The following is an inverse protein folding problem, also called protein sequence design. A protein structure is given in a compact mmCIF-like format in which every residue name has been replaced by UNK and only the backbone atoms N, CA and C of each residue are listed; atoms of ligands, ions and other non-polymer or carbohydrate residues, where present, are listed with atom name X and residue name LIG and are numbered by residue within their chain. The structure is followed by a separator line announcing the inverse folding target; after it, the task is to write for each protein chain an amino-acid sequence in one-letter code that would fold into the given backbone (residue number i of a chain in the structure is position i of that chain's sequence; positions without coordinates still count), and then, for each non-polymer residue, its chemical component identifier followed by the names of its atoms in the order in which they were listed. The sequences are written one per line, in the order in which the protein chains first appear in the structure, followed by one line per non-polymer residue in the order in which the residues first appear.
data_IF_612219384506
#
_entry.id   IF_612219384506
#
_cell.length_a   1.000
_cell.length_b   1.000
_cell.length_c   1.000
_cell.angle_alpha   90.00
_cell.angle_beta   90.00
_cell.angle_gamma   90.00
#
_symmetry.space_group_name_H-M   'P 1'
#
loop_
_entity.id
_entity.type
_entity.pdbx_description
1 polymer ?
#
# COMPACT_ATOMS: atom_id res chain seq x y z
N UNK A 1 -73.31 22.42 10.58
CA UNK A 1 -73.97 21.60 9.01
C UNK A 1 -74.99 21.44 8.76
N UNK A 2 -75.09 20.03 9.15
CA UNK A 2 -76.47 19.29 9.09
C UNK A 2 -77.65 19.80 10.14
N UNK A 3 -77.61 20.49 10.63
CA UNK A 3 -79.00 20.63 11.44
C UNK A 3 -79.56 21.83 10.65
N UNK A 4 -78.71 22.84 9.83
CA UNK A 4 -79.05 23.90 9.32
C UNK A 4 -79.73 23.66 7.82
N UNK A 5 -78.82 22.44 7.05
CA UNK A 5 -79.93 22.07 5.78
C UNK A 5 -81.36 21.50 6.29
N UNK A 6 -81.23 21.03 6.85
CA UNK A 6 -82.59 19.96 8.12
C UNK A 6 -83.48 21.36 7.95
N UNK A 7 -83.39 22.20 8.39
CA UNK A 7 -83.91 23.21 8.82
C UNK A 7 -84.50 23.98 7.56
N UNK A 8 -83.68 24.39 6.41
CA UNK A 8 -83.67 25.00 5.82
C UNK A 8 -84.57 24.01 4.38
N UNK A 9 -84.18 22.75 4.46
CA UNK A 9 -85.70 21.76 3.95
C UNK A 9 -86.76 21.75 4.42
N UNK A 10 -87.28 21.75 5.97
CA UNK A 10 -88.27 21.82 6.33
C UNK A 10 -89.15 23.09 6.61
N UNK A 11 -88.05 24.21 6.25
CA UNK A 11 -88.64 25.43 5.93
C UNK A 11 -89.12 25.42 4.47
N UNK A 12 -88.61 25.16 3.74
CA UNK A 12 -88.92 25.22 2.10
C UNK A 12 -90.23 24.44 1.98
N UNK A 13 -90.24 23.54 2.99
CA UNK A 13 -91.57 22.40 2.93
C UNK A 13 -92.47 22.96 3.43
N UNK A 14 -92.22 23.95 4.05
CA UNK A 14 -93.84 24.91 5.07
C UNK A 14 -94.06 25.53 4.02
N UNK A 15 -93.10 26.34 3.38
CA UNK A 15 -93.89 27.39 1.97
C UNK A 15 -94.15 26.79 0.76
N UNK A 16 -94.16 25.42 0.92
CA UNK A 16 -94.32 25.15 -0.78
C UNK A 16 -95.54 25.07 0.06
N UNK A 17 -96.62 24.20 1.31
CA UNK A 17 -97.45 23.86 1.58
C UNK A 17 -98.43 25.24 1.93
N UNK A 18 -97.91 26.26 2.13
CA UNK A 18 -98.66 27.67 2.30
C UNK A 18 -98.95 28.43 0.74
N UNK A 19 -98.00 27.82 -0.38
CA UNK A 19 -98.21 28.29 -1.48
C UNK A 19 -99.55 27.61 -2.24
N UNK A 20 -99.63 26.11 -2.03
CA UNK A 20 -100.52 25.50 -2.42
C UNK A 20 -101.89 26.07 -1.40
N UNK A 21 -101.88 26.03 -0.22
CA UNK A 21 -102.94 26.31 0.60
C UNK A 21 -103.69 28.15 -0.15
N UNK A 22 -102.67 29.02 -0.33
CA UNK A 22 -102.67 30.20 -1.26
C UNK A 22 -103.71 30.19 -2.58
N UNK A 23 -102.78 28.95 -3.21
CA UNK A 23 -103.36 28.75 -4.74
C UNK A 23 -104.91 28.80 -4.77
N UNK A 24 -105.22 27.48 -3.78
CA UNK A 24 -106.66 27.57 -3.92
C UNK A 24 -107.71 28.51 -2.64
N UNK A 25 -107.21 29.57 -2.16
CA UNK A 25 -107.67 30.72 -2.11
C UNK A 25 -107.57 31.74 -3.00
N UNK A 26 -107.48 31.78 -4.16
CA UNK A 26 -106.58 32.55 -5.43
C UNK A 26 -106.22 33.84 -5.02
N UNK A 27 -105.30 33.32 -4.51
CA UNK A 27 -104.64 34.72 -3.73
C UNK A 27 -103.49 34.72 -4.20
N UNK A 28 -102.85 34.97 -5.68
CA UNK A 28 -102.17 34.68 -6.66
C UNK A 28 -100.99 35.89 -6.25
N UNK A 29 -101.45 37.16 -6.30
CA UNK A 29 -100.18 37.88 -5.50
C UNK A 29 -99.25 37.35 -4.04
N UNK A 30 -99.92 36.78 -3.18
CA UNK A 30 -99.11 36.35 -2.13
C UNK A 30 -98.31 35.00 -2.44
N UNK A 31 -99.26 34.15 -3.11
CA UNK A 31 -97.83 33.04 -3.96
C UNK A 31 -96.80 33.41 -5.07
N UNK A 32 -97.11 34.71 -5.67
CA UNK A 32 -95.71 34.87 -6.49
C UNK A 32 -94.73 35.47 -5.58
N UNK A 33 -95.31 36.12 -4.47
CA UNK A 33 -93.99 36.13 -3.46
C UNK A 33 -93.71 35.41 -2.79
N UNK A 34 -94.21 34.63 -2.18
CA UNK A 34 -93.79 33.07 -1.60
C UNK A 34 -92.46 32.42 -2.64
N UNK A 35 -93.19 32.22 -3.62
CA UNK A 35 -92.28 31.77 -4.94
C UNK A 35 -91.25 32.36 -5.30
N UNK A 36 -91.30 33.64 -5.03
CA UNK A 36 -89.83 34.44 -5.24
C UNK A 36 -88.50 34.79 -3.49
N UNK A 37 -89.38 34.72 -2.81
CA UNK A 37 -88.59 33.74 -1.25
C UNK A 37 -88.03 32.22 -1.52
N UNK A 38 -88.85 31.17 -1.56
CA UNK A 38 -88.20 30.41 -1.96
C UNK A 38 -87.40 30.29 -3.33
N UNK A 39 -87.25 30.44 -4.48
CA UNK A 39 -86.53 30.74 -5.22
C UNK A 39 -84.87 31.68 -4.75
N UNK A 40 -84.90 33.04 -3.74
CA UNK A 40 -84.03 33.69 -3.24
C UNK A 40 -83.28 32.93 -2.04
N UNK A 41 -83.92 31.76 -1.13
CA UNK A 41 -83.78 30.89 0.04
C UNK A 41 -82.69 29.67 -1.31
N UNK A 42 -83.47 28.73 -2.24
CA UNK A 42 -82.56 28.04 -2.86
C UNK A 42 -81.33 28.37 -3.89
N UNK A 43 -81.05 30.14 -4.11
CA UNK A 43 -80.07 30.36 -4.88
C UNK A 43 -79.13 30.88 -3.07
N UNK A 44 -79.38 31.19 -2.33
CA UNK A 44 -78.61 30.99 -1.01
C UNK A 44 -78.29 30.07 -0.45
N UNK A 45 -78.63 28.69 -0.94
CA UNK A 45 -78.17 27.72 -0.68
C UNK A 45 -77.35 26.94 -1.47
N UNK A 46 -77.79 27.37 -2.94
CA UNK A 46 -77.01 26.73 -4.31
C UNK A 46 -75.23 27.60 -3.85
N UNK A 47 -75.46 28.84 -3.40
CA UNK A 47 -74.06 29.59 -3.55
C UNK A 47 -73.06 29.06 -2.58
N UNK A 48 -74.19 28.55 -1.27
CA UNK A 48 -73.44 27.95 0.35
C UNK A 48 -72.68 26.54 -0.01
N UNK A 49 -73.26 25.84 -1.10
CA UNK A 49 -72.75 24.79 -1.43
C UNK A 49 -71.30 24.71 -2.03
N UNK A 50 -71.80 25.51 -3.43
CA UNK A 50 -70.73 25.91 -4.17
C UNK A 50 -69.43 26.36 -3.41
N UNK A 51 -69.44 27.56 -2.90
CA UNK A 51 -68.39 27.88 -1.96
C UNK A 51 -67.58 27.09 -1.18
N UNK A 52 -68.68 26.38 -0.18
CA UNK A 52 -68.23 24.90 0.40
C UNK A 52 -67.40 23.70 -0.25
N UNK A 53 -68.00 23.81 -1.50
CA UNK A 53 -67.19 22.83 -2.54
C UNK A 53 -65.81 22.72 -2.78
N UNK A 54 -65.95 24.33 -3.19
CA UNK A 54 -64.75 24.62 -3.42
C UNK A 54 -63.62 25.18 -2.51
N UNK A 55 -63.71 25.48 -1.15
CA UNK A 55 -63.10 25.39 0.18
C UNK A 55 -62.63 23.83 0.24
N UNK A 56 -63.58 23.03 0.06
CA UNK A 56 -62.89 21.27 0.57
C UNK A 56 -61.90 20.84 -0.86
N UNK A 57 -62.42 21.29 -1.80
CA UNK A 57 -61.29 21.27 -3.35
C UNK A 57 -59.96 21.96 -2.72
N UNK A 58 -60.31 23.20 -2.37
CA UNK A 58 -58.37 23.52 -2.02
C UNK A 58 -57.86 23.21 -0.57
N UNK A 59 -58.64 22.44 -0.10
CA UNK A 59 -57.88 21.59 1.68
C UNK A 59 -57.55 20.48 0.87
N UNK A 60 -57.81 20.24 -0.08
CA UNK A 60 -57.78 18.88 -0.60
C UNK A 60 -56.36 18.89 -1.67
N UNK A 61 -56.09 19.89 -2.52
CA UNK A 61 -55.02 20.62 -3.19
C UNK A 61 -53.86 20.98 -1.94
N UNK A 62 -54.37 21.59 -1.26
CA UNK A 62 -53.33 21.75 0.14
C UNK A 62 -52.59 20.92 0.58
N UNK A 63 -53.56 19.69 0.92
CA UNK A 63 -53.49 18.09 1.31
C UNK A 63 -51.88 17.14 0.90
N UNK A 64 -52.61 17.58 -0.61
CA UNK A 64 -51.83 16.27 -1.34
C UNK A 64 -50.11 17.58 -1.76
N UNK A 65 -50.18 18.70 -1.91
CA UNK A 65 -49.03 19.45 -2.07
C UNK A 65 -48.19 19.51 -0.23
N UNK A 66 -48.94 19.44 0.36
CA UNK A 66 -47.85 19.13 1.58
C UNK A 66 -47.25 17.68 1.61
N UNK A 67 -48.09 16.66 1.21
CA UNK A 67 -47.88 14.95 1.50
C UNK A 67 -46.80 14.78 0.21
N UNK A 68 -46.49 16.03 -1.13
CA UNK A 68 -46.28 15.67 -1.85
C UNK A 68 -44.18 16.15 -1.66
N UNK A 69 -44.80 17.36 -0.93
CA UNK A 69 -43.22 17.89 -0.01
C UNK A 69 -42.85 17.23 0.67
N UNK A 70 -43.44 16.18 1.67
CA UNK A 70 -42.99 15.56 2.60
C UNK A 70 -42.21 14.59 1.97
N UNK A 71 -42.86 14.04 0.74
CA UNK A 71 -42.43 12.72 0.40
C UNK A 71 -40.94 13.04 -0.42
N UNK A 72 -40.75 14.29 -1.21
CA UNK A 72 -39.78 14.35 -1.88
C UNK A 72 -38.70 14.63 -1.03
N UNK A 73 -38.71 15.99 0.30
CA UNK A 73 -37.68 15.82 1.37
C UNK A 73 -37.30 14.33 2.04
N UNK A 74 -38.23 13.91 2.03
CA UNK A 74 -37.62 12.08 2.77
C UNK A 74 -36.99 11.24 1.89
N UNK A 75 -36.87 11.59 0.49
CA UNK A 75 -36.61 10.89 -0.93
C UNK A 75 -35.21 11.80 -0.50
N UNK A 76 -34.62 12.99 -0.67
CA UNK A 76 -33.70 13.47 -0.65
C UNK A 76 -33.01 13.27 0.54
N UNK A 77 -33.36 13.49 1.84
CA UNK A 77 -32.65 13.22 2.83
C UNK A 77 -32.59 11.22 3.25
N UNK A 78 -32.99 10.28 2.29
CA UNK A 78 -32.43 8.83 2.19
C UNK A 78 -31.42 9.34 1.25
N UNK A 79 -31.57 9.72 -0.20
CA UNK A 79 -30.57 9.85 -0.76
C UNK A 79 -29.29 10.51 0.11
N UNK A 80 -28.84 11.53 0.68
CA UNK A 80 -27.92 12.29 1.20
C UNK A 80 -27.22 11.29 2.53
N UNK A 81 -28.35 10.68 3.07
CA UNK A 81 -28.03 9.32 4.42
C UNK A 81 -27.59 8.22 3.32
N UNK A 82 -27.15 7.86 1.91
CA UNK A 82 -26.67 6.52 1.92
C UNK A 82 -25.41 6.92 1.06
N UNK A 83 -25.48 8.40 0.17
CA UNK A 83 -24.17 9.08 -0.28
C UNK A 83 -23.10 9.18 1.22
N UNK A 84 -23.42 9.64 2.27
CA UNK A 84 -22.86 9.66 3.46
C UNK A 84 -22.31 8.36 3.80
N UNK A 85 -22.88 7.53 3.74
CA UNK A 85 -22.65 6.43 4.23
C UNK A 85 -21.46 5.72 3.21
N UNK A 86 -21.69 5.87 1.95
CA UNK A 86 -20.70 5.15 0.77
C UNK A 86 -19.41 6.14 0.82
N UNK A 87 -19.34 7.38 1.16
CA UNK A 87 -18.04 8.51 1.48
C UNK A 87 -17.52 7.25 2.82
N UNK A 88 -18.43 7.43 3.78
CA UNK A 88 -17.47 6.97 5.06
C UNK A 88 -17.12 5.70 5.17
N UNK A 89 -17.68 4.11 4.27
CA UNK A 89 -17.24 3.31 4.20
C UNK A 89 -16.20 3.25 3.05
N UNK A 90 -16.00 4.16 2.13
CA UNK A 90 -14.75 4.67 1.29
C UNK A 90 -13.71 5.06 2.08
N UNK A 91 -13.78 5.68 3.12
CA UNK A 91 -12.61 6.47 3.74
C UNK A 91 -11.96 5.26 4.65
N UNK A 92 -13.17 4.67 5.53
CA UNK A 92 -12.21 3.68 6.19
C UNK A 92 -11.54 2.45 5.18
N UNK A 93 -12.08 1.82 4.21
CA UNK A 93 -11.49 0.93 3.41
C UNK A 93 -10.01 1.55 3.02
N UNK A 94 -10.15 2.87 2.39
CA UNK A 94 -8.67 4.00 2.62
C UNK A 94 -7.54 3.76 3.27
N UNK A 95 -8.54 4.01 4.48
CA UNK A 95 -7.46 4.10 5.78
C UNK A 95 -6.78 2.62 6.14
N UNK A 96 -7.70 1.63 6.13
CA UNK A 96 -7.49 0.32 6.23
C UNK A 96 -6.24 -0.18 5.30
N UNK A 97 -6.54 0.09 4.13
CA UNK A 97 -5.35 0.38 3.07
C UNK A 97 -4.26 0.96 3.30
N UNK A 98 -3.87 2.39 4.02
CA UNK A 98 -2.74 2.63 4.53
C UNK A 98 -1.86 1.82 5.31
N UNK A 99 -3.34 1.61 6.57
CA UNK A 99 -2.53 0.80 7.79
C UNK A 99 -1.77 -0.38 7.52
N UNK A 100 -2.62 -1.30 6.14
CA UNK A 100 -1.99 -2.50 5.63
C UNK A 100 -0.56 -2.31 5.24
N UNK A 101 -0.41 -1.32 4.40
CA UNK A 101 0.84 -0.86 3.54
C UNK A 101 1.95 -0.43 4.59
N UNK A 102 1.57 0.51 5.65
CA UNK A 102 2.36 0.74 6.98
C UNK A 102 2.95 -0.54 7.51
N UNK A 103 2.45 -1.32 8.10
CA UNK A 103 2.06 -2.45 8.80
C UNK A 103 3.38 -3.13 7.65
N UNK A 104 3.02 -3.86 6.37
CA UNK A 104 3.86 -4.19 5.62
C UNK A 104 5.35 -3.86 5.49
N UNK A 105 5.27 -2.41 5.52
CA UNK A 105 6.80 -1.74 5.37
C UNK A 105 7.32 -1.97 6.73
N UNK A 106 6.66 -1.89 7.96
CA UNK A 106 7.18 -2.33 9.22
C UNK A 106 7.54 -3.79 9.37
N UNK A 107 7.22 -4.69 8.82
CA UNK A 107 7.52 -5.90 8.82
C UNK A 107 8.92 -6.45 8.08
N UNK A 108 8.78 -5.60 7.05
CA UNK A 108 10.03 -6.02 5.75
C UNK A 108 11.06 -5.23 7.09
N UNK A 109 11.05 -3.91 7.15
CA UNK A 109 12.58 -2.94 8.00
C UNK A 109 12.82 -3.84 8.69
N UNK A 110 12.20 -4.29 9.50
CA UNK A 110 12.38 -5.00 10.81
C UNK A 110 12.95 -6.35 10.34
N UNK A 111 12.62 -7.17 8.80
CA UNK A 111 13.29 -8.54 8.61
C UNK A 111 14.63 -8.24 8.52
N UNK A 112 14.83 -6.94 7.57
CA UNK A 112 16.30 -6.21 6.56
C UNK A 112 17.00 -5.92 8.37
N UNK A 113 16.14 -5.17 9.22
CA UNK A 113 17.30 -4.84 10.52
C UNK A 113 17.91 -5.92 10.71
N UNK A 114 17.30 -7.35 10.90
CA UNK A 114 17.33 -8.35 11.44
C UNK A 114 18.74 -9.32 11.09
N UNK A 115 18.62 -8.92 9.25
CA UNK A 115 19.49 -9.45 8.35
C UNK A 115 20.59 -8.76 8.15
N UNK A 116 21.11 -7.69 8.50
CA UNK A 116 22.04 -6.81 8.15
C UNK A 116 22.76 -7.12 9.79
N UNK A 117 21.95 -7.33 10.89
CA UNK A 117 22.42 -7.82 11.89
C UNK A 117 23.80 -8.83 11.89
N UNK A 118 22.59 -10.15 11.56
CA UNK A 118 23.25 -11.54 11.44
C UNK A 118 24.48 -11.28 10.09
N UNK A 119 24.44 -10.36 9.33
CA UNK A 119 25.39 -10.27 8.36
C UNK A 119 26.63 -9.98 9.33
N UNK A 120 26.58 -8.51 10.39
CA UNK A 120 27.41 -7.72 10.83
C UNK A 120 28.48 -8.50 12.01
N UNK A 121 27.25 -9.64 12.36
CA UNK A 121 28.06 -10.34 13.36
C UNK A 121 29.05 -11.55 12.26
N UNK A 122 28.35 -11.84 11.46
CA UNK A 122 29.20 -13.01 10.35
C UNK A 122 30.59 -12.33 10.22
N UNK A 123 30.24 -10.93 9.69
CA UNK A 123 31.66 -10.18 9.37
C UNK A 123 32.45 -10.02 10.30
N UNK A 124 32.10 -9.41 11.77
CA UNK A 124 33.20 -9.31 12.26
C UNK A 124 33.96 -10.36 12.80
N UNK A 125 32.72 -11.86 13.20
CA UNK A 125 33.61 -13.19 13.63
C UNK A 125 34.88 -13.54 12.25
N UNK A 126 34.80 -12.90 10.90
CA UNK A 126 35.70 -13.21 10.23
C UNK A 126 36.70 -12.15 9.89
N UNK A 127 36.50 -10.92 10.11
CA UNK A 127 37.45 -10.23 10.46
C UNK A 127 38.28 -10.13 11.97
N UNK A 128 37.95 -10.70 12.74
CA UNK A 128 38.68 -11.16 14.13
C UNK A 128 39.46 -12.20 13.66
N UNK A 129 39.33 -13.29 13.02
CA UNK A 129 39.98 -14.53 12.58
C UNK A 129 40.94 -14.21 11.37
N UNK A 130 40.60 -13.21 10.30
CA UNK A 130 41.47 -12.78 8.92
C UNK A 130 42.61 -12.01 10.04
N UNK A 131 42.24 -11.30 11.07
CA UNK A 131 42.90 -10.51 11.85
C UNK A 131 44.15 -10.67 12.77
N UNK A 132 43.57 -12.19 13.57
CA UNK A 132 44.41 -12.81 14.00
C UNK A 132 45.73 -13.85 13.34
N UNK A 133 45.30 -14.19 11.77
CA UNK A 133 46.20 -14.54 11.07
C UNK A 133 46.72 -13.44 10.30
N UNK A 134 46.83 -12.40 9.83
CA UNK A 134 47.30 -12.01 9.49
C UNK A 134 48.87 -11.06 10.79
N UNK A 135 48.42 -11.47 12.08
CA UNK A 135 49.41 -11.03 13.39
C UNK A 135 50.24 -11.97 13.49
N UNK A 136 50.24 -13.06 12.75
CA UNK A 136 51.99 -14.43 12.79
C UNK A 136 52.25 -14.26 11.57
N UNK A 137 53.33 -13.74 11.61
CA UNK A 137 54.20 -13.94 10.18
C UNK A 137 54.87 -15.25 9.53
N UNK A 138 54.49 -15.21 8.62
CA UNK A 138 54.38 -16.44 8.30
C UNK A 138 55.31 -16.74 7.19
N UNK A 139 56.14 -18.21 7.19
CA UNK A 139 57.23 -17.93 6.00
C UNK A 139 56.36 -18.01 4.87
N UNK A 140 56.63 -17.04 3.45
CA UNK A 140 55.62 -16.46 2.85
C UNK A 140 56.57 -17.21 1.45
N UNK A 141 57.58 -17.95 1.51
CA UNK A 141 58.15 -18.96 0.50
C UNK A 141 57.28 -20.11 -0.01
N UNK A 142 57.54 -19.63 -1.65
CA UNK A 142 56.55 -20.57 -2.47
C UNK A 142 57.55 -21.21 -3.00
N UNK A 143 57.51 -22.94 -3.01
CA UNK A 143 58.38 -23.85 -3.71
C UNK A 143 58.94 -23.34 -5.09
N UNK A 144 60.38 -23.76 -5.49
CA UNK A 144 60.89 -22.93 -6.53
C UNK A 144 60.25 -23.61 -8.09
N UNK A 145 59.15 -24.93 -7.60
CA UNK A 145 58.38 -25.19 -9.32
C UNK A 145 57.76 -25.96 -8.45
N UNK A 146 55.85 -26.03 -8.80
CA UNK A 146 55.15 -27.27 -8.47
C UNK A 146 55.18 -27.88 -9.86
N UNK A 147 55.93 -29.14 -9.80
CA UNK A 147 55.41 -29.68 -10.87
C UNK A 147 54.11 -30.35 -11.21
N UNK A 148 53.74 -30.86 -12.29
CA UNK A 148 53.08 -31.46 -12.71
C UNK A 148 52.70 -32.94 -12.61
N UNK A 149 53.79 -33.50 -11.38
CA UNK A 149 53.72 -35.04 -11.43
C UNK A 149 52.06 -35.47 -10.88
N UNK A 150 51.46 -35.97 -12.17
CA UNK A 150 50.31 -37.10 -12.16
C UNK A 150 50.45 -38.46 -11.75
N UNK A 151 50.95 -38.43 -10.21
CA UNK A 151 51.20 -39.55 -9.41
C UNK A 151 50.75 -39.80 -8.05
N UNK A 152 50.18 -40.61 -7.67
CA UNK A 152 49.86 -41.64 -6.74
C UNK A 152 49.43 -40.79 -5.67
N UNK A 153 49.22 -39.89 -5.20
CA UNK A 153 49.26 -39.05 -3.90
C UNK A 153 47.99 -37.54 -3.67
N UNK A 154 46.84 -38.32 -4.44
CA UNK A 154 45.67 -36.64 -4.30
C UNK A 154 45.86 -36.75 -3.04
N UNK A 155 46.22 -37.07 -1.83
CA UNK A 155 46.21 -35.91 -0.50
C UNK A 155 47.23 -35.31 -0.57
N UNK A 156 48.15 -35.64 -0.74
CA UNK A 156 49.42 -34.85 -0.14
C UNK A 156 49.46 -33.75 -1.70
N UNK A 157 48.52 -33.92 -2.39
CA UNK A 157 48.63 -32.82 -3.10
C UNK A 157 47.21 -32.16 -3.02
N UNK A 158 46.52 -32.29 -2.25
CA UNK A 158 45.77 -31.15 -1.89
C UNK A 158 46.09 -30.99 -1.28
N UNK A 159 46.77 -31.35 0.31
CA UNK A 159 47.53 -30.46 1.45
C UNK A 159 48.50 -29.78 0.94
N UNK A 160 49.47 -29.78 -0.53
CA UNK A 160 50.03 -28.71 -0.87
C UNK A 160 49.14 -27.80 -1.73
N UNK A 161 48.57 -27.66 -2.52
CA UNK A 161 47.49 -27.02 -2.92
C UNK A 161 47.10 -26.17 -1.55
N UNK A 162 46.27 -26.58 -0.51
CA UNK A 162 46.06 -26.08 0.91
C UNK A 162 46.91 -24.83 1.60
N UNK A 163 47.93 -25.67 1.41
CA UNK A 163 48.92 -24.29 2.01
C UNK A 163 49.55 -23.45 1.33
N UNK A 164 49.37 -23.64 -0.30
CA UNK A 164 50.00 -22.81 -1.26
C UNK A 164 48.64 -22.13 -1.11
N UNK A 165 47.40 -21.49 -1.09
CA UNK A 165 46.25 -21.27 -1.33
C UNK A 165 46.36 -20.53 -0.14
N UNK A 166 46.47 -20.83 1.62
CA UNK A 166 46.63 -20.32 2.85
C UNK A 166 47.71 -19.08 2.50
N UNK A 167 48.75 -19.03 1.89
CA UNK A 167 49.74 -18.54 1.74
C UNK A 167 48.72 -17.30 0.99
N UNK A 168 48.97 -17.58 -0.32
CA UNK A 168 47.93 -17.10 -1.49
C UNK A 168 47.14 -15.98 -0.78
N UNK A 169 45.79 -16.40 -0.11
CA UNK A 169 44.68 -15.53 0.62
C UNK A 169 45.33 -14.72 1.78
N UNK A 170 46.38 -14.96 2.30
CA UNK A 170 47.15 -14.24 3.27
C UNK A 170 47.55 -12.51 2.36
N UNK A 171 48.39 -13.31 1.06
CA UNK A 171 48.98 -12.34 0.31
C UNK A 171 48.08 -11.13 0.05
N UNK A 172 47.16 -11.49 -0.72
CA UNK A 172 46.13 -11.39 -1.22
C UNK A 172 45.24 -10.29 -0.13
N UNK A 173 44.21 -10.54 0.97
CA UNK A 173 43.91 -9.91 2.27
C UNK A 173 45.14 -8.58 2.67
N UNK A 174 46.69 -8.90 2.76
CA UNK A 174 47.53 -8.02 3.57
C UNK A 174 47.46 -7.20 2.64
N UNK A 175 48.14 -7.34 1.18
CA UNK A 175 48.27 -6.08 0.43
C UNK A 175 47.25 -5.68 -0.74
N UNK A 176 45.94 -5.77 -0.13
CA UNK A 176 44.87 -5.32 -0.46
C UNK A 176 44.53 -5.59 -2.15
N UNK A 177 45.18 -6.55 -2.68
CA UNK A 177 45.18 -6.50 -3.91
C UNK A 177 43.98 -6.85 -5.02
N UNK A 178 43.14 -7.59 -4.30
CA UNK A 178 41.45 -7.28 -4.50
C UNK A 178 40.87 -6.15 -4.80
N UNK A 179 41.19 -5.14 -4.26
CA UNK A 179 40.57 -4.08 -4.71
C UNK A 179 41.41 -2.96 -6.11
N UNK A 180 42.33 -3.68 -6.79
CA UNK A 180 42.66 -3.48 -7.89
C UNK A 180 42.07 -4.10 -9.26
N UNK A 181 41.11 -3.14 -9.77
CA UNK A 181 40.37 -3.67 -10.62
C UNK A 181 40.80 -4.59 -11.87
N UNK A 182 42.04 -4.33 -11.65
CA UNK A 182 43.07 -4.84 -13.24
C UNK A 182 43.33 -6.09 -12.49
N UNK A 183 43.55 -6.52 -11.23
CA UNK A 183 43.69 -7.97 -11.03
C UNK A 183 43.66 -8.87 -11.65
N UNK A 184 44.62 -9.66 -12.41
CA UNK A 184 44.65 -10.71 -13.29
C UNK A 184 44.81 -12.19 -12.62
N UNK A 185 44.44 -13.14 -13.36
CA UNK A 185 45.04 -14.48 -13.06
C UNK A 185 46.34 -14.70 -13.47
N UNK A 186 46.59 -14.61 -14.19
CA UNK A 186 47.82 -14.11 -14.51
C UNK A 186 49.46 -13.56 -13.82
N UNK A 187 48.64 -12.29 -13.17
CA UNK A 187 49.42 -12.01 -11.82
C UNK A 187 49.51 -12.77 -10.82
N UNK A 188 48.54 -14.13 -10.26
CA UNK A 188 48.25 -14.52 -9.27
C UNK A 188 49.17 -16.10 -9.39
N UNK A 189 48.89 -16.50 -10.67
CA UNK A 189 49.85 -17.48 -11.40
C UNK A 189 51.17 -17.39 -10.85
N UNK A 190 51.59 -16.48 -11.43
CA UNK A 190 52.59 -15.95 -11.35
C UNK A 190 53.70 -15.90 -10.03
N UNK A 191 52.82 -15.11 -8.94
CA UNK A 191 53.27 -15.38 -7.70
C UNK A 191 53.06 -16.85 -7.04
N UNK A 192 52.55 -17.71 -7.44
CA UNK A 192 52.50 -19.13 -6.50
C UNK A 192 53.02 -20.06 -7.64
N UNK A 193 53.72 -19.47 -8.55
CA UNK A 193 54.50 -20.26 -9.85
C UNK A 193 53.48 -21.52 -9.91
N UNK A 194 52.30 -21.50 -10.84
CA UNK A 194 51.58 -22.39 -10.68
C UNK A 194 50.67 -22.33 -11.88
N UNK A 195 50.55 -23.50 -13.06
CA UNK A 195 49.63 -23.35 -14.54
C UNK A 195 48.41 -23.00 -13.47
N UNK A 196 47.82 -22.30 -14.88
CA UNK A 196 46.57 -21.67 -15.11
C UNK A 196 45.37 -23.36 -14.56
N UNK A 197 45.31 -24.60 -14.92
CA UNK A 197 45.03 -25.25 -14.37
C UNK A 197 44.55 -25.87 -13.15
N UNK A 198 45.93 -26.09 -12.49
CA UNK A 198 46.50 -26.37 -11.32
C UNK A 198 46.05 -25.26 -10.32
N UNK A 199 45.87 -23.88 -10.80
CA UNK A 199 45.33 -22.30 -10.30
C UNK A 199 44.01 -22.76 -10.15
N UNK A 200 43.48 -22.74 -10.95
CA UNK A 200 41.53 -22.62 -11.28
C UNK A 200 41.25 -24.06 -10.03
N UNK A 201 41.98 -25.52 -10.03
CA UNK A 201 41.25 -26.60 -9.47
C UNK A 201 41.58 -25.95 -8.02
N UNK A 202 42.78 -25.84 -7.31
CA UNK A 202 43.35 -25.46 -6.57
C UNK A 202 42.14 -23.56 -5.46
N UNK A 203 41.60 -22.89 -5.95
CA UNK A 203 40.99 -21.84 -5.92
C UNK A 203 39.35 -22.34 -5.53
N UNK A 204 39.04 -23.60 -6.64
CA UNK A 204 37.69 -24.16 -6.42
C UNK A 204 37.59 -24.85 -5.29
N UNK A 205 38.15 -25.61 -4.84
CA UNK A 205 38.90 -26.72 -4.23
C UNK A 205 38.52 -25.99 -2.38
N UNK A 206 39.38 -24.83 -2.36
CA UNK A 206 39.52 -23.85 -0.75
C UNK A 206 38.46 -23.20 -0.81
N UNK A 207 37.71 -22.60 -2.07
CA UNK A 207 36.52 -21.72 -1.95
C UNK A 207 35.25 -21.59 -2.66
N UNK A 208 35.34 -22.85 -3.01
CA UNK A 208 33.71 -23.60 -3.57
C UNK A 208 33.68 -22.63 -5.15
N UNK A 209 34.38 -21.66 -5.17
CA UNK A 209 34.19 -21.05 -6.18
C UNK A 209 34.88 -21.24 -6.95
N UNK A 210 34.81 -20.17 -8.36
CA UNK A 210 36.03 -19.88 -9.22
C UNK A 210 37.20 -18.60 -8.78
N UNK A 211 38.08 -17.76 -9.26
CA UNK A 211 38.83 -16.83 -8.88
C UNK A 211 38.01 -15.52 -9.04
N UNK A 212 37.38 -15.05 -9.91
CA UNK A 212 36.45 -14.12 -9.52
C UNK A 212 35.16 -13.98 -9.00
N UNK A 213 34.71 -15.73 -8.64
CA UNK A 213 33.88 -15.43 -7.33
C UNK A 213 34.33 -15.52 -5.87
N UNK A 214 35.99 -15.69 -6.04
CA UNK A 214 36.72 -15.39 -4.56
C UNK A 214 36.80 -14.03 -4.51
N UNK A 215 37.48 -13.53 -5.39
CA UNK A 215 38.06 -12.14 -5.59
C UNK A 215 36.60 -10.96 -5.49
N UNK A 216 35.56 -11.18 -5.95
CA UNK A 216 34.10 -10.43 -5.46
C UNK A 216 33.47 -10.69 -4.25
N UNK A 217 34.01 -12.13 -3.58
CA UNK A 217 33.84 -12.27 -2.39
C UNK A 217 34.23 -11.27 -1.51
N UNK A 218 35.53 -10.97 -1.76
CA UNK A 218 36.71 -10.00 -0.87
C UNK A 218 36.15 -8.45 -0.77
N UNK A 219 36.09 -8.12 -1.85
CA UNK A 219 35.25 -7.15 -2.82
C UNK A 219 34.05 -6.68 -2.01
N UNK A 220 33.31 -7.55 -1.72
CA UNK A 220 31.67 -7.24 -1.51
C UNK A 220 31.75 -7.17 0.38
N UNK A 221 32.67 -8.39 1.03
CA UNK A 221 32.98 -7.79 2.48
C UNK A 221 33.86 -6.61 2.32
N UNK A 222 35.00 -5.76 1.80
CA UNK A 222 35.38 -4.24 1.78
C UNK A 222 34.04 -3.63 1.74
N UNK A 223 33.20 -3.77 1.16
CA UNK A 223 32.58 -3.14 0.23
C UNK A 223 31.46 -2.44 1.96
N UNK A 224 30.38 -3.95 2.21
CA UNK A 224 30.24 -4.17 4.00
C UNK A 224 30.97 -3.16 4.89
N UNK A 225 32.11 -3.48 4.52
CA UNK A 225 32.93 -3.08 6.02
C UNK A 225 32.84 -1.28 5.79
N UNK A 226 33.18 -0.79 4.41
CA UNK A 226 33.16 0.58 4.05
C UNK A 226 31.61 1.12 4.63
N UNK A 227 30.19 0.80 4.17
CA UNK A 227 28.95 0.89 4.63
C UNK A 227 28.97 0.84 6.37
N UNK A 228 29.69 0.30 7.03
CA UNK A 228 29.18 0.62 8.57
C UNK A 228 30.21 1.76 8.81
N UNK A 229 31.71 1.67 8.18
CA UNK A 229 32.54 2.53 9.16
C UNK A 229 32.81 3.73 8.05
N UNK A 230 32.20 4.10 6.60
CA UNK A 230 31.64 5.65 6.56
C UNK A 230 30.36 5.59 5.95
N UNK A 231 29.74 5.80 6.82
CA UNK A 231 28.09 5.80 6.25
C UNK A 231 27.32 7.27 5.52
N UNK A 232 28.68 8.01 5.26
CA UNK A 232 27.92 9.06 4.39
C UNK A 232 28.23 8.77 3.02
N UNK A 233 29.45 7.83 2.80
CA UNK A 233 29.93 7.47 1.42
C UNK A 233 28.55 7.11 0.35
N UNK A 234 28.58 7.31 -1.23
CA UNK A 234 27.55 7.20 -1.53
C UNK A 234 27.36 5.64 -2.05
N UNK A 235 26.33 4.84 -2.26
CA UNK A 235 27.05 3.54 -3.15
C UNK A 235 27.46 2.76 -4.17
N UNK A 236 28.12 4.68 -4.96
CA UNK A 236 28.99 4.17 -6.30
C UNK A 236 30.53 4.39 -5.69
N UNK A 237 30.46 5.31 -4.22
CA UNK A 237 31.59 5.76 -3.96
C UNK A 237 32.54 4.39 -3.24
N UNK A 238 31.33 3.21 -2.80
CA UNK A 238 31.57 2.66 -1.89
C UNK A 238 31.90 1.31 -2.85
N UNK A 239 31.18 1.35 -3.81
CA UNK A 239 31.71 0.31 -5.06
C UNK A 239 32.68 0.38 -5.97
N UNK A 240 33.03 1.66 -6.22
CA UNK A 240 34.79 1.87 -6.88
C UNK A 240 35.97 1.75 -5.79
N UNK A 241 35.72 1.97 -4.45
CA UNK A 241 36.48 2.04 -3.37
C UNK A 241 36.65 0.46 -3.16
N UNK A 242 35.85 -0.61 -3.49
CA UNK A 242 35.68 -2.10 -3.45
C UNK A 242 36.65 -2.64 -4.65
N UNK A 243 36.32 -1.82 -5.72
CA UNK A 243 37.34 -2.66 -6.65
C UNK A 243 36.13 -3.11 -7.73
N UNK A 244 34.74 -2.83 -7.23
CA UNK A 244 33.60 -2.87 -8.73
C UNK A 244 33.58 -1.71 -9.13
N UNK A 245 34.01 -1.61 -9.97
CA UNK A 245 33.85 -0.43 -10.81
C UNK A 245 32.29 -0.04 -11.83
N UNK A 246 31.28 -1.20 -11.51
CA UNK A 246 30.07 -1.55 -12.56
C UNK A 246 28.97 -1.59 -11.86
N UNK A 247 28.10 -0.51 -11.55
CA UNK A 247 26.98 -0.05 -10.57
C UNK A 247 25.92 -1.63 -10.46
N UNK A 248 25.60 -2.03 -11.52
CA UNK A 248 24.98 -3.07 -12.02
C UNK A 248 25.39 -4.51 -11.77
N UNK A 249 26.97 -4.44 -11.58
CA UNK A 249 27.61 -5.81 -11.27
C UNK A 249 27.45 -5.44 -9.88
N UNK A 250 27.91 -4.42 -8.85
CA UNK A 250 27.83 -4.35 -7.61
C UNK A 250 26.52 -4.39 -7.23
N UNK A 251 25.61 -4.28 -7.88
CA UNK A 251 23.85 -4.68 -6.99
C UNK A 251 23.26 -6.25 -7.16
N UNK A 252 23.97 -6.66 -8.51
CA UNK A 252 23.95 -7.94 -8.67
C UNK A 252 24.31 -8.88 -7.78
N UNK A 253 25.82 -8.93 -7.39
CA UNK A 253 27.24 -9.62 -6.30
C UNK A 253 26.27 -8.94 -5.29
N UNK A 254 26.09 -8.13 -4.45
CA UNK A 254 25.46 -7.69 -3.14
C UNK A 254 24.17 -8.44 -2.78
N UNK A 255 23.86 -8.36 -3.76
CA UNK A 255 22.37 -9.03 -3.70
C UNK A 255 22.29 -10.40 -3.52
N UNK A 256 22.73 -11.16 -4.48
CA UNK A 256 23.47 -12.31 -4.77
C UNK A 256 24.16 -12.91 -3.27
N UNK A 257 24.53 -11.88 -2.74
CA UNK A 257 25.56 -12.60 -1.38
C UNK A 257 24.68 -11.91 -0.17
N UNK A 258 23.38 -11.06 0.41
CA UNK A 258 23.25 -10.31 1.02
C UNK A 258 22.03 -10.82 1.51
N UNK A 259 21.23 -11.07 0.24
CA UNK A 259 19.72 -11.57 -0.16
C UNK A 259 18.91 -10.03 -0.17
N UNK A 260 19.77 -9.03 -0.17
CA UNK A 260 19.20 -7.44 -0.14
C UNK A 260 20.10 -6.43 -1.16
N UNK A 261 19.53 -5.05 -1.22
CA UNK A 261 19.73 -4.44 -2.52
C UNK A 261 21.14 -3.47 -1.20
N UNK A 262 22.00 -2.92 -2.30
CA UNK A 262 23.01 -1.80 -1.52
C UNK A 262 22.20 -0.96 -0.61
N UNK A 263 21.02 -0.33 -1.23
CA UNK A 263 20.66 0.41 -0.44
C UNK A 263 19.24 0.19 0.40
N UNK A 264 18.91 -1.02 0.64
CA UNK A 264 18.16 -1.63 1.67
C UNK A 264 18.96 -1.97 2.89
N UNK A 265 20.31 -2.28 2.71
CA UNK A 265 21.39 -2.61 3.61
C UNK A 265 21.72 -1.71 4.42
N UNK A 266 22.25 -0.79 3.40
CA UNK A 266 22.60 0.78 4.09
C UNK A 266 21.75 1.71 5.00
N UNK A 267 20.20 1.57 4.57
CA UNK A 267 19.19 2.54 5.46
C UNK A 267 18.98 1.33 6.26
N UNK A 268 18.66 -0.01 6.36
CA UNK A 268 18.66 -0.77 7.70
C UNK A 268 20.02 -0.59 8.55
N UNK A 269 20.96 -0.41 8.22
CA UNK A 269 22.49 0.07 8.83
C UNK A 269 22.64 1.49 9.59
N UNK A 270 21.96 2.43 8.74
CA UNK A 270 21.46 3.22 9.45
C UNK A 270 20.17 3.76 10.56
N UNK A 271 19.40 3.08 10.27
CA UNK A 271 18.14 2.47 11.09
C UNK A 271 18.64 1.87 12.30
N UNK A 272 19.82 1.04 12.27
CA UNK A 272 20.35 0.79 13.75
C UNK A 272 21.41 1.37 13.95
N UNK A 273 22.10 2.40 13.86
CA UNK A 273 23.25 3.38 14.46
C UNK A 273 22.33 4.22 15.39
N UNK A 274 20.47 4.79 14.52
CA UNK A 274 19.98 6.14 15.30
C UNK A 274 18.95 5.52 16.21
#
# INVERSE_FOLDING_TARGET
MRQQDTLNSQYLSILNLEIQANVKLENYKTVINLQRDITAIKDSIYQREKQNAALELDALYELNEKEARISEQAFQLKIRTITLICILSGALLALFFLWRLWHQNCVIRNKNKALVKRINEQFSMQEEMDRSQLGVEKDLSFPEKVEDESGDNEEQDKQMNKMIFEKLDYIIKRDKMYLSPDLSREELTRIVRMNNTRFAKMIKENTDTNLNGYINNLRLNYAIHLMKEQPDYTLRAIAESSGINSMPTFHQLFKGRTGMTPSEFKNAQKDMDS
#
